data_IF_454889859071
#
_entry.id   IF_454889859071
#
_cell.length_a   1.000
_cell.length_b   1.000
_cell.length_c   1.000
_cell.angle_alpha   90.00
_cell.angle_beta   90.00
_cell.angle_gamma   90.00
#
_symmetry.space_group_name_H-M   'P 1'
#
loop_
_entity.id
_entity.type
_entity.pdbx_description
1 polymer ?
#
# COMPACT_ATOMS: atom_id res chain seq x y z
N UNK A 1 11.38 29.99 -12.99
CA UNK A 1 11.69 29.51 -11.82
C UNK A 1 10.60 28.09 -11.26
N UNK A 2 9.07 29.15 -11.97
CA UNK A 2 7.75 28.51 -11.71
C UNK A 2 7.82 27.20 -12.69
N UNK A 3 8.74 26.96 -13.92
CA UNK A 3 8.48 25.69 -14.09
C UNK A 3 9.28 24.20 -13.62
N UNK A 4 10.31 24.40 -12.65
CA UNK A 4 10.30 23.40 -11.75
C UNK A 4 9.93 23.48 -10.67
N UNK A 5 9.13 24.16 -9.67
CA UNK A 5 8.42 24.03 -9.05
C UNK A 5 7.10 23.28 -9.24
N UNK A 6 6.74 23.27 -10.00
CA UNK A 6 5.08 22.56 -10.33
C UNK A 6 5.62 21.15 -10.61
N UNK A 7 6.88 20.57 -11.22
CA UNK A 7 6.74 19.42 -11.46
C UNK A 7 7.79 18.67 -9.81
N UNK A 8 8.52 19.63 -8.72
CA UNK A 8 8.71 19.24 -7.93
C UNK A 8 7.62 19.23 -6.92
N UNK A 9 6.36 20.20 -6.53
CA UNK A 9 5.21 19.76 -5.61
C UNK A 9 4.51 18.56 -6.14
N UNK A 10 4.66 18.14 -7.52
CA UNK A 10 3.71 16.94 -8.00
C UNK A 10 4.64 15.55 -6.91
N UNK A 11 6.07 15.71 -7.07
CA UNK A 11 7.23 14.69 -6.57
C UNK A 11 6.87 14.73 -5.01
N UNK A 12 6.60 15.59 -4.73
CA UNK A 12 7.04 16.04 -3.00
C UNK A 12 5.64 15.60 -2.37
N UNK A 13 4.54 15.81 -3.50
CA UNK A 13 3.01 15.24 -2.62
C UNK A 13 3.25 13.76 -2.21
N UNK A 14 3.51 12.55 -3.76
CA UNK A 14 3.70 11.42 -3.48
C UNK A 14 4.35 10.83 -2.99
N UNK A 15 6.24 11.46 -2.65
CA UNK A 15 6.63 11.56 -1.51
C UNK A 15 6.14 11.56 -0.50
N UNK A 16 5.53 12.60 -0.02
CA UNK A 16 5.10 12.42 1.00
C UNK A 16 3.69 11.72 1.49
N UNK A 17 2.85 11.50 0.69
CA UNK A 17 1.85 9.99 0.90
C UNK A 17 2.44 9.06 1.12
N UNK A 18 3.49 8.67 0.98
CA UNK A 18 4.26 7.46 0.86
C UNK A 18 5.23 7.70 2.75
N UNK A 19 5.80 8.56 2.32
CA UNK A 19 6.57 8.78 4.07
C UNK A 19 5.77 8.77 5.20
N UNK A 20 4.88 9.78 5.12
CA UNK A 20 3.96 10.38 6.08
C UNK A 20 3.11 9.00 6.72
N UNK A 21 2.47 7.89 6.25
CA UNK A 21 1.95 6.65 7.06
C UNK A 21 3.18 6.02 7.18
N UNK A 22 3.95 6.34 6.71
CA UNK A 22 5.07 5.05 7.12
C UNK A 22 5.67 5.36 8.30
N UNK A 23 6.03 7.26 8.51
CA UNK A 23 6.42 7.32 10.00
C UNK A 23 5.80 7.56 10.57
N UNK A 24 4.37 7.97 11.02
CA UNK A 24 3.77 7.75 11.29
C UNK A 24 3.51 5.95 12.63
N UNK A 25 3.46 5.38 11.42
CA UNK A 25 3.22 3.69 12.14
C UNK A 25 4.46 2.88 12.71
N UNK A 26 5.73 3.77 12.27
CA UNK A 26 7.10 3.58 12.71
C UNK A 26 7.47 4.38 14.24
N UNK A 27 6.91 5.46 14.04
CA UNK A 27 6.53 5.83 15.73
C UNK A 27 5.87 5.21 16.72
N UNK A 28 4.81 4.94 16.52
CA UNK A 28 3.57 3.93 16.83
C UNK A 28 4.35 2.84 17.30
N UNK A 29 4.69 1.80 16.82
CA UNK A 29 5.81 0.31 17.10
C UNK A 29 6.98 0.96 17.90
N UNK A 30 7.31 2.06 18.14
CA UNK A 30 8.21 2.30 18.97
C UNK A 30 8.49 2.72 20.62
N UNK A 31 6.82 3.67 20.31
CA UNK A 31 6.65 3.61 21.19
C UNK A 31 5.43 2.48 22.22
N UNK A 32 5.08 1.82 21.48
CA UNK A 32 4.65 0.57 21.91
C UNK A 32 5.48 -0.55 22.42
N UNK A 33 7.05 -0.70 21.74
CA UNK A 33 8.16 -1.54 22.27
C UNK A 33 8.86 -0.60 23.34
N UNK A 34 8.89 0.66 24.02
CA UNK A 34 8.97 1.30 24.96
C UNK A 34 8.13 1.17 26.04
N UNK A 35 6.90 0.88 25.96
CA UNK A 35 6.20 0.58 27.41
C UNK A 35 6.44 -0.55 27.81
N UNK A 36 6.44 -1.69 26.40
CA UNK A 36 6.93 -2.99 27.48
C UNK A 36 8.24 -3.17 28.32
N UNK A 37 9.04 -2.15 28.05
CA UNK A 37 10.67 -1.90 28.18
C UNK A 37 10.23 -1.53 29.69
N UNK A 38 9.43 -0.29 29.57
CA UNK A 38 9.23 -0.16 31.21
C UNK A 38 7.69 -1.14 32.18
N UNK A 39 7.41 -1.44 31.33
CA UNK A 39 6.51 -2.64 32.25
C UNK A 39 7.49 -4.22 32.77
N UNK A 40 8.33 -4.73 31.86
CA UNK A 40 9.33 -5.14 32.32
C UNK A 40 10.21 -5.15 33.55
N UNK A 41 10.94 -3.73 33.38
CA UNK A 41 11.37 -3.15 34.47
C UNK A 41 10.82 -3.00 35.82
N UNK A 42 9.39 -2.57 35.46
CA UNK A 42 8.75 -2.49 36.93
C UNK A 42 7.84 -4.29 37.51
N UNK A 43 8.82 -4.69 36.92
CA UNK A 43 8.48 -6.54 37.37
C UNK A 43 7.02 -6.71 37.45
N UNK A 44 6.23 -6.53 36.52
CA UNK A 44 5.05 -7.05 36.47
C UNK A 44 5.40 -7.92 35.48
N UNK A 45 4.55 -9.05 35.61
CA UNK A 45 4.81 -10.44 34.48
C UNK A 45 3.61 -9.82 33.11
N UNK A 46 4.67 -9.77 32.46
CA UNK A 46 3.42 -9.18 31.49
C UNK A 46 2.43 -10.33 31.09
N UNK A 47 1.14 -9.76 31.26
CA UNK A 47 -0.45 -10.73 30.87
C UNK A 47 0.33 -11.05 29.42
N UNK A 48 -0.28 -12.59 29.37
CA UNK A 48 -0.01 -13.07 27.87
C UNK A 48 -0.83 -12.34 26.99
N UNK A 49 -1.88 -11.65 27.28
CA UNK A 49 -2.61 -10.74 26.46
C UNK A 49 -1.86 -9.90 25.81
N UNK A 50 -1.17 -9.20 26.80
CA UNK A 50 -0.30 -7.78 26.13
C UNK A 50 0.83 -8.15 25.43
N UNK A 51 1.24 -9.35 25.34
CA UNK A 51 2.43 -9.96 24.51
C UNK A 51 1.93 -10.63 23.45
N UNK A 52 0.57 -11.26 23.68
CA UNK A 52 -0.02 -11.75 21.82
C UNK A 52 -0.75 -10.30 21.16
N UNK A 53 -1.71 -9.56 22.17
CA UNK A 53 -1.67 -8.28 21.43
C UNK A 53 -0.87 -7.58 20.73
N UNK A 54 0.49 -7.72 20.81
CA UNK A 54 1.62 -6.59 20.33
C UNK A 54 2.00 -8.52 19.31
N UNK A 55 2.51 -9.29 19.60
CA UNK A 55 3.02 -9.71 18.86
C UNK A 55 1.92 -10.43 17.48
N UNK A 56 0.40 -10.21 17.60
CA UNK A 56 -0.57 -9.96 16.46
C UNK A 56 -0.34 -8.97 15.63
N UNK A 57 0.32 -7.58 16.46
CA UNK A 57 0.88 -6.62 15.20
C UNK A 57 2.12 -6.36 14.73
N UNK A 58 2.64 -7.55 14.99
CA UNK A 58 4.37 -7.87 14.65
C UNK A 58 4.31 -9.37 13.77
N UNK A 59 3.13 -10.34 13.93
CA UNK A 59 2.54 -10.66 12.74
C UNK A 59 2.68 -10.01 11.69
N UNK A 60 3.94 -10.41 10.34
CA UNK A 60 3.38 -9.58 9.62
C UNK A 60 2.62 -9.07 8.70
N UNK A 61 2.22 -7.96 8.49
CA UNK A 61 1.31 -7.85 7.63
C UNK A 61 0.87 -8.52 6.24
N UNK A 62 2.34 -9.10 6.10
CA UNK A 62 2.77 -9.85 5.07
C UNK A 62 2.25 -11.70 5.30
N UNK A 63 0.76 -11.64 5.99
CA UNK A 63 -0.18 -12.89 5.24
C UNK A 63 -0.98 -11.64 3.97
N UNK A 64 -0.16 -12.03 2.64
CA UNK A 64 -0.85 -11.61 1.76
C UNK A 64 -2.15 -12.69 1.50
N UNK A 65 -3.00 -12.17 2.21
CA UNK A 65 -4.79 -12.59 2.26
C UNK A 65 -4.87 -12.43 0.38
N UNK A 66 -5.54 -13.60 -0.09
CA UNK A 66 -5.70 -13.37 -1.68
C UNK A 66 -6.62 -12.63 -1.26
N UNK A 67 -7.50 -11.75 -0.62
CA UNK A 67 -8.57 -11.13 -0.09
C UNK A 67 -8.06 -9.61 -0.88
N UNK A 68 -6.92 -9.39 0.16
CA UNK A 68 -6.04 -8.37 0.05
C UNK A 68 -5.03 -7.88 -1.39
N UNK A 69 -5.05 -9.18 -2.00
CA UNK A 69 -4.29 -9.14 -3.06
C UNK A 69 -5.35 -8.51 -4.16
N UNK A 70 -6.49 -9.37 -4.27
CA UNK A 70 -7.35 -8.75 -4.95
C UNK A 70 -8.15 -7.29 -4.93
N UNK A 71 -8.29 -7.05 -3.63
CA UNK A 71 -8.60 -5.26 -3.45
C UNK A 71 -7.56 -4.31 -4.46
N UNK A 72 -6.41 -4.80 -4.00
CA UNK A 72 -5.32 -3.74 -4.60
C UNK A 72 -5.41 -4.16 -6.15
N UNK A 73 -5.20 -5.51 -7.03
CA UNK A 73 -5.59 -5.53 -8.21
C UNK A 73 -6.93 -5.00 -8.71
N UNK A 74 -8.16 -4.80 -8.32
CA UNK A 74 -9.13 -4.01 -8.34
C UNK A 74 -9.02 -2.84 -8.44
N UNK A 75 -8.59 -2.21 -7.35
CA UNK A 75 -8.31 -0.46 -7.36
C UNK A 75 -7.25 -0.05 -8.98
N UNK A 76 -6.26 -0.81 -8.71
CA UNK A 76 -5.21 -0.56 -9.50
C UNK A 76 -6.09 -0.74 -11.26
N UNK A 77 -6.72 -1.78 -11.80
CA UNK A 77 -7.48 -1.94 -12.65
C UNK A 77 -8.17 -0.71 -13.05
N UNK A 78 -9.02 -0.08 -11.65
CA UNK A 78 -9.99 0.92 -11.88
C UNK A 78 -9.68 2.32 -12.24
N UNK A 79 -7.63 2.48 -11.37
CA UNK A 79 -7.19 3.65 -11.73
C UNK A 79 -6.81 3.49 -13.27
N UNK A 80 -6.19 2.30 -13.52
CA UNK A 80 -5.45 2.89 -15.24
C UNK A 80 -6.81 2.72 -16.12
N UNK A 81 -7.75 2.37 -15.99
CA UNK A 81 -8.84 2.45 -16.74
C UNK A 81 -9.16 4.23 -16.71
N UNK A 82 -9.78 4.29 -15.39
CA UNK A 82 -10.10 5.96 -14.98
C UNK A 82 -8.85 6.75 -16.29
N UNK A 83 -7.58 6.37 -15.82
CA UNK A 83 -6.90 7.38 -17.05
C UNK A 83 -6.80 6.84 -18.59
N UNK A 84 -7.53 5.86 -19.04
CA UNK A 84 -7.97 5.98 -20.10
C UNK A 84 -9.00 6.48 -20.69
N UNK A 85 -9.94 6.75 -19.75
CA UNK A 85 -11.15 7.80 -19.54
C UNK A 85 -10.95 9.33 -19.59
N UNK A 86 -9.73 9.17 -18.71
CA UNK A 86 -9.64 10.97 -18.84
C UNK A 86 -8.56 11.45 -19.82
N UNK A 87 -7.87 9.99 -20.49
CA UNK A 87 -7.50 10.42 -21.69
C UNK A 87 -8.03 10.92 -23.05
N UNK A 88 -9.29 9.97 -23.08
CA UNK A 88 -10.03 10.17 -23.89
C UNK A 88 -11.13 11.48 -23.91
N UNK A 89 -11.36 11.49 -22.76
CA UNK A 89 -12.14 13.57 -22.25
C UNK A 89 -11.14 14.33 -22.72
N UNK A 90 -10.00 14.61 -22.74
CA UNK A 90 -8.64 15.66 -22.38
C UNK A 90 -8.53 15.67 -24.20
N UNK A 91 -8.08 14.49 -24.40
CA UNK A 91 -7.77 13.75 -25.99
C UNK A 91 -8.94 14.64 -27.39
N UNK A 92 -10.11 15.31 -27.09
CA UNK A 92 -10.66 16.28 -27.88
C UNK A 92 -10.52 17.24 -27.65
N UNK A 93 -9.65 17.76 -26.71
CA UNK A 93 -9.28 19.50 -27.06
C UNK A 93 -7.54 19.33 -27.01
N UNK A 94 -6.93 18.25 -26.74
CA UNK A 94 -5.85 18.31 -26.88
C UNK A 94 -4.89 17.04 -27.33
N UNK A 95 -5.02 16.58 -28.45
CA UNK A 95 -4.62 14.98 -29.12
C UNK A 95 -3.68 14.73 -29.03
N UNK A 96 -2.77 15.39 -28.77
CA UNK A 96 -1.26 14.92 -28.39
C UNK A 96 -1.29 14.49 -26.91
N UNK A 97 -1.88 14.72 -26.25
CA UNK A 97 -2.40 13.88 -24.73
C UNK A 97 -2.67 12.95 -24.83
N UNK A 98 -3.45 11.91 -25.23
CA UNK A 98 -3.92 10.77 -25.52
C UNK A 98 -3.14 9.47 -25.77
N UNK A 99 -1.71 9.35 -26.12
CA UNK A 99 -0.70 8.56 -25.89
C UNK A 99 0.38 8.47 -24.84
N UNK A 100 0.43 9.91 -24.38
CA UNK A 100 1.30 9.64 -22.75
C UNK A 100 0.06 9.38 -21.85
N UNK A 101 -0.88 9.68 -21.88
CA UNK A 101 -2.18 9.55 -20.67
C UNK A 101 -2.23 7.68 -20.76
N UNK A 102 -2.77 7.27 -21.86
CA UNK A 102 -3.12 5.76 -22.08
C UNK A 102 -1.67 5.39 -21.31
N UNK A 103 -0.78 5.47 -21.74
CA UNK A 103 0.74 4.85 -21.88
C UNK A 103 0.86 4.52 -20.19
N UNK A 104 0.75 5.93 -19.64
CA UNK A 104 0.75 5.96 -18.28
C UNK A 104 -0.39 4.94 -17.17
N UNK A 105 -1.36 5.35 -17.93
CA UNK A 105 -2.57 4.35 -17.35
C UNK A 105 -2.31 2.86 -17.38
N UNK A 106 -1.98 2.61 -18.68
CA UNK A 106 -1.47 0.84 -18.76
C UNK A 106 -0.28 0.32 -17.50
N UNK A 107 0.54 1.06 -17.03
CA UNK A 107 1.12 0.52 -16.01
C UNK A 107 0.26 0.11 -14.50
N UNK A 108 -0.50 0.92 -13.94
CA UNK A 108 -1.39 0.25 -13.16
C UNK A 108 -2.29 -0.72 -13.55
N UNK A 109 -3.18 -0.61 -14.76
CA UNK A 109 -3.99 -1.49 -14.84
C UNK A 109 -3.05 -3.00 -15.32
N UNK A 110 -1.68 -3.12 -15.85
CA UNK A 110 -1.28 -4.40 -15.93
C UNK A 110 -0.77 -4.59 -14.80
N UNK A 111 -0.87 -4.02 -13.60
CA UNK A 111 0.03 -3.95 -12.37
C UNK A 111 -1.13 -4.84 -11.56
N UNK A 112 -2.91 -4.16 -11.57
CA UNK A 112 -3.37 -4.55 -11.57
C UNK A 112 -4.04 -5.83 -11.71
N UNK A 113 -3.87 -6.64 -12.81
CA UNK A 113 -4.43 -7.50 -13.58
C UNK A 113 -3.37 -8.62 -12.93
N UNK A 114 -2.26 -8.44 -12.64
CA UNK A 114 -1.20 -9.29 -12.19
C UNK A 114 -1.50 -10.08 -10.67
N UNK A 115 -2.06 -8.88 -10.23
CA UNK A 115 -2.57 -9.17 -8.78
C UNK A 115 -3.35 -9.31 -8.45
N UNK A 116 -4.81 -9.42 -9.72
CA UNK A 116 -5.81 -10.52 -9.76
C UNK A 116 -5.41 -12.05 -9.71
N UNK A 117 -4.44 -11.92 -10.80
CA UNK A 117 -4.07 -13.35 -11.12
C UNK A 117 -3.02 -14.26 -10.03
N UNK A 118 -2.48 -13.55 -9.40
CA UNK A 118 -1.74 -14.17 -8.49
C UNK A 118 -2.72 -14.43 -7.41
N UNK A 119 -4.01 -13.51 -7.01
CA UNK A 119 -4.92 -13.80 -5.51
C UNK A 119 -5.62 -15.15 -6.58
N UNK A 120 -5.74 -15.29 -7.84
CA UNK A 120 -6.37 -16.50 -8.59
C UNK A 120 -5.57 -18.12 -8.17
N UNK A 121 -3.96 -17.95 -8.41
CA UNK A 121 -2.71 -18.73 -8.42
C UNK A 121 -2.96 -19.19 -7.26
N UNK A 122 -2.67 -17.98 -6.13
CA UNK A 122 -2.80 -18.53 -4.58
C UNK A 122 -3.78 -18.08 -3.69
N UNK A 123 -5.09 -18.66 -3.95
CA UNK A 123 -6.33 -18.65 -2.93
C UNK A 123 -6.24 -18.74 -1.59
N UNK A 124 -5.11 -19.85 -1.07
CA UNK A 124 -5.43 -19.90 0.52
C UNK A 124 -3.77 -21.32 0.68
N UNK A 125 -2.46 -20.18 0.52
CA UNK A 125 -1.32 -21.10 1.56
C UNK A 125 -1.54 -20.68 2.55
N UNK A 126 -2.53 -20.61 3.37
CA UNK A 126 -3.39 -19.21 4.70
C UNK A 126 -2.89 -20.55 6.11
N UNK A 127 -3.04 -21.86 5.62
CA UNK A 127 -2.56 -23.58 6.72
C UNK A 127 -1.81 -24.24 6.29
N UNK A 128 -0.39 -25.16 7.09
CA UNK A 128 -0.46 -24.72 8.05
C UNK A 128 0.93 -24.63 8.57
N UNK A 129 0.84 -24.26 9.79
CA UNK A 129 2.20 -24.06 10.45
C UNK A 129 2.36 -25.70 11.09
N UNK A 130 1.88 -26.87 10.62
CA UNK A 130 1.77 -27.95 11.63
C UNK A 130 1.41 -29.36 10.21
N UNK A 131 2.22 -28.81 9.05
CA UNK A 131 2.84 -30.19 8.16
C UNK A 131 3.86 -30.21 7.41
#
# INVERSE_FOLDING_TARGET
MEDILVPLGLFAMVAAMVLVPKYLRSRERREAQQLIRMAIERGQEPSVEMVEAMTKDIRPANRSSAVRDVRVGVILIAVGLGMGVLAWLIGFQTGDVIWPLLGSGSIPLFIGIAFIALSFFNPNKGLDPER
#
